data_IF_284074402264
#
_entry.id   IF_284074402264
#
_cell.length_a   1.000
_cell.length_b   1.000
_cell.length_c   1.000
_cell.angle_alpha   90.00
_cell.angle_beta   90.00
_cell.angle_gamma   90.00
#
_symmetry.space_group_name_H-M   'P 1'
#
loop_
_entity.id
_entity.type
_entity.pdbx_description
1 polymer ?
#
# COMPACT_ATOMS: atom_id res chain seq x y z
N UNK A 1 -74.61 39.31 50.23
CA UNK A 1 -74.06 38.33 51.20
C UNK A 1 -73.17 37.78 50.96
N UNK A 2 -71.93 37.66 51.67
CA UNK A 2 -70.99 36.72 52.18
C UNK A 2 -70.06 36.52 50.87
N UNK A 3 -69.01 36.89 50.59
CA UNK A 3 -67.59 36.99 50.86
C UNK A 3 -66.56 35.49 50.57
N UNK A 4 -65.64 35.36 49.94
CA UNK A 4 -64.19 34.87 49.92
C UNK A 4 -63.82 33.54 49.08
N UNK A 5 -63.29 32.74 48.37
CA UNK A 5 -61.84 32.91 48.28
C UNK A 5 -61.43 32.41 46.93
N UNK A 6 -60.11 32.45 46.19
CA UNK A 6 -59.69 32.69 45.03
C UNK A 6 -58.47 32.12 44.21
N UNK A 7 -57.75 32.61 43.15
CA UNK A 7 -56.35 32.69 42.54
C UNK A 7 -56.31 31.08 41.54
N UNK A 8 -54.86 31.32 41.03
CA UNK A 8 -54.27 32.30 40.12
C UNK A 8 -53.88 31.02 38.87
N UNK A 9 -52.92 31.51 38.22
CA UNK A 9 -52.00 32.47 37.68
C UNK A 9 -52.03 32.91 36.38
N UNK A 10 -51.57 34.04 35.85
CA UNK A 10 -51.19 34.47 34.67
C UNK A 10 -49.38 34.50 34.57
N UNK A 11 -49.03 34.37 32.95
CA UNK A 11 -47.45 34.75 32.62
C UNK A 11 -47.49 35.32 31.42
N UNK A 12 -47.37 37.08 31.59
CA UNK A 12 -47.45 37.80 30.27
C UNK A 12 -46.01 38.50 29.63
N UNK A 13 -46.10 38.17 28.00
CA UNK A 13 -45.33 39.05 26.91
C UNK A 13 -44.32 39.75 27.83
N UNK A 14 -43.02 39.96 26.35
CA UNK A 14 -42.75 41.04 25.81
C UNK A 14 -41.24 41.04 25.47
N UNK A 15 -41.42 42.56 24.40
CA UNK A 15 -39.93 41.96 23.20
C UNK A 15 -39.80 43.78 22.85
N UNK A 16 -38.60 43.21 22.48
CA UNK A 16 -37.18 44.70 21.85
C UNK A 16 -36.76 45.42 22.43
N UNK A 17 -35.44 45.67 22.19
CA UNK A 17 -34.80 46.78 21.06
C UNK A 17 -33.24 46.47 20.82
N UNK A 18 -33.31 47.43 19.55
CA UNK A 18 -32.03 47.15 18.64
C UNK A 18 -30.88 48.33 18.86
N UNK A 19 -29.30 48.04 19.15
CA UNK A 19 -28.66 49.01 19.17
C UNK A 19 -27.03 48.88 18.86
N UNK A 20 -26.41 49.93 17.71
CA UNK A 20 -25.93 49.66 16.65
C UNK A 20 -24.28 49.99 16.89
N UNK A 21 -23.32 49.09 16.31
CA UNK A 21 -22.06 49.66 16.27
C UNK A 21 -20.77 49.16 17.00
N UNK A 22 -20.11 48.41 16.84
CA UNK A 22 -18.46 48.73 17.07
C UNK A 22 -17.80 47.53 16.07
N UNK A 23 -16.83 47.73 15.22
CA UNK A 23 -15.98 46.51 14.47
C UNK A 23 -15.00 46.60 15.03
N UNK A 24 -14.56 44.83 15.58
CA UNK A 24 -13.54 43.98 15.24
C UNK A 24 -13.30 42.88 15.99
N UNK A 25 -12.71 41.83 14.90
CA UNK A 25 -12.08 40.78 15.34
C UNK A 25 -12.88 39.27 15.12
N UNK A 26 -12.55 38.67 13.99
CA UNK A 26 -13.34 37.18 13.98
C UNK A 26 -13.08 36.36 15.01
N UNK A 27 -13.70 36.28 16.07
CA UNK A 27 -13.14 35.16 17.20
C UNK A 27 -13.53 33.58 17.05
N UNK A 28 -13.06 32.82 17.12
CA UNK A 28 -13.44 31.65 17.85
C UNK A 28 -13.81 30.86 15.62
N UNK A 29 -12.77 30.54 15.26
CA UNK A 29 -12.78 29.63 14.10
C UNK A 29 -13.70 28.65 14.50
N UNK A 30 -14.57 28.21 13.80
CA UNK A 30 -15.59 27.61 13.32
C UNK A 30 -14.59 26.06 13.25
N UNK A 31 -14.55 25.18 14.61
CA UNK A 31 -14.11 23.99 13.94
C UNK A 31 -14.63 23.14 13.06
N UNK A 32 -13.76 22.82 12.06
CA UNK A 32 -13.82 21.86 10.99
C UNK A 32 -14.12 20.86 11.94
N UNK A 33 -14.71 19.77 11.78
CA UNK A 33 -15.19 18.23 11.93
C UNK A 33 -15.49 18.26 13.43
N UNK A 34 -16.80 18.91 14.22
CA UNK A 34 -17.69 18.41 15.29
C UNK A 34 -19.11 17.95 13.63
N UNK A 35 -19.10 16.75 13.29
CA UNK A 35 -19.82 16.35 12.48
C UNK A 35 -20.83 16.11 13.49
N UNK A 36 -22.07 17.05 14.28
CA UNK A 36 -23.03 16.57 14.53
C UNK A 36 -23.81 16.04 14.05
N UNK A 37 -24.24 14.65 14.12
CA UNK A 37 -25.08 13.51 13.26
C UNK A 37 -25.91 14.26 14.41
N UNK A 38 -27.30 14.36 12.97
CA UNK A 38 -29.03 14.46 13.68
C UNK A 38 -29.20 13.66 15.43
N UNK A 39 -28.46 12.61 15.48
CA UNK A 39 -28.60 11.79 16.90
C UNK A 39 -27.93 12.74 18.40
N UNK A 40 -27.08 13.35 17.84
CA UNK A 40 -26.49 13.87 18.97
C UNK A 40 -25.11 13.36 20.15
N UNK A 41 -24.65 12.57 19.39
CA UNK A 41 -23.08 11.27 19.85
C UNK A 41 -22.02 11.94 18.41
N UNK A 42 -21.11 12.76 19.54
CA UNK A 42 -20.24 13.28 18.77
C UNK A 42 -19.01 11.77 18.92
N UNK A 43 -18.63 11.28 18.18
CA UNK A 43 -17.62 10.32 17.73
C UNK A 43 -16.58 10.57 17.33
N UNK A 44 -14.97 9.77 17.58
CA UNK A 44 -13.90 10.14 17.34
C UNK A 44 -13.20 9.35 16.12
N UNK A 45 -12.98 9.83 15.02
CA UNK A 45 -12.34 8.80 14.04
C UNK A 45 -11.83 7.97 14.38
N UNK A 46 -11.47 7.10 14.39
CA UNK A 46 -10.19 6.18 14.65
C UNK A 46 -8.93 6.02 13.64
N UNK A 47 -9.67 5.96 12.52
CA UNK A 47 -9.09 5.79 11.53
C UNK A 47 -9.07 6.07 10.49
N UNK A 48 -8.92 6.03 9.03
CA UNK A 48 -9.28 6.41 7.33
C UNK A 48 -9.77 5.35 7.18
N UNK A 49 -11.01 6.09 6.47
CA UNK A 49 -12.04 4.62 5.78
C UNK A 49 -11.05 3.97 5.03
N UNK A 50 -11.13 2.57 4.79
CA UNK A 50 -10.70 1.42 4.44
C UNK A 50 -8.58 1.69 4.08
N UNK A 51 -8.39 1.90 5.48
CA UNK A 51 -7.03 1.48 5.76
C UNK A 51 -7.17 0.45 6.29
N UNK A 52 -5.88 -0.32 5.88
CA UNK A 52 -5.90 -1.85 6.80
C UNK A 52 -4.69 -1.87 7.80
N UNK A 53 -4.77 -2.67 8.68
CA UNK A 53 -3.69 -2.49 10.00
C UNK A 53 -3.37 -4.26 10.58
N UNK A 54 -2.43 -4.71 10.75
CA UNK A 54 -2.29 -5.81 11.41
C UNK A 54 -2.68 -6.13 12.77
N UNK A 55 -3.39 -6.90 13.52
CA UNK A 55 -3.73 -7.00 14.95
C UNK A 55 -3.85 -8.11 15.02
N UNK A 56 -3.52 -8.62 16.32
CA UNK A 56 -3.45 -9.77 16.77
C UNK A 56 -5.11 -10.31 16.72
N UNK A 57 -5.35 -11.76 16.35
CA UNK A 57 -6.22 -12.79 16.56
C UNK A 57 -6.70 -12.83 18.07
N UNK A 58 -7.81 -13.52 18.48
CA UNK A 58 -8.18 -14.38 19.52
C UNK A 58 -7.69 -15.21 19.89
N UNK A 59 -6.85 -16.04 18.86
CA UNK A 59 -6.35 -17.51 18.75
C UNK A 59 -4.55 -17.27 19.35
N UNK A 60 -4.27 -17.85 19.97
CA UNK A 60 -3.05 -18.06 20.25
C UNK A 60 -2.31 -18.02 18.65
N UNK A 61 -1.32 -17.39 18.25
CA UNK A 61 -0.29 -17.59 17.09
C UNK A 61 -0.89 -17.05 15.75
N UNK A 62 -1.93 -16.52 16.15
CA UNK A 62 -3.02 -16.43 14.76
C UNK A 62 -2.51 -14.61 14.90
N UNK A 63 -2.58 -14.46 13.01
CA UNK A 63 -1.93 -12.94 12.69
C UNK A 63 -3.34 -12.86 11.89
N UNK A 64 -3.75 -11.80 11.90
CA UNK A 64 -4.74 -11.33 11.12
C UNK A 64 -4.62 -9.43 10.81
N UNK A 65 -5.95 -8.84 9.90
CA UNK A 65 -6.18 -8.13 9.60
C UNK A 65 -7.31 -7.24 10.11
N UNK A 66 -7.25 -5.99 10.07
CA UNK A 66 -8.42 -5.43 10.59
C UNK A 66 -9.00 -3.98 9.65
N UNK A 67 -9.89 -3.66 8.53
CA UNK A 67 -10.57 -2.59 8.20
C UNK A 67 -10.87 -1.71 8.92
N UNK A 68 -10.48 -0.31 8.41
CA UNK A 68 -11.14 0.98 8.97
C UNK A 68 -12.82 0.73 8.08
N UNK A 69 -13.77 1.08 8.95
CA UNK A 69 -15.02 0.58 8.42
C UNK A 69 -15.97 1.55 9.10
N UNK A 70 -16.92 2.05 8.05
CA UNK A 70 -18.03 3.40 8.65
C UNK A 70 -18.90 2.66 9.63
N UNK A 71 -19.09 3.05 10.60
CA UNK A 71 -19.56 2.38 11.52
C UNK A 71 -20.78 3.17 11.96
N UNK A 72 -22.22 2.67 12.16
CA UNK A 72 -23.57 3.24 12.43
C UNK A 72 -23.95 4.65 12.80
N UNK A 73 -22.74 4.61 13.94
CA UNK A 73 -22.59 6.04 14.84
C UNK A 73 -22.14 7.18 13.97
N UNK A 74 -21.54 7.29 12.65
CA UNK A 74 -21.11 7.34 11.50
C UNK A 74 -19.45 7.96 11.59
N UNK A 75 -18.89 6.97 12.59
CA UNK A 75 -17.27 7.45 12.45
C UNK A 75 -17.03 6.39 12.25
N UNK A 76 -15.57 6.65 11.38
CA UNK A 76 -14.62 5.55 11.08
C UNK A 76 -13.37 4.83 11.84
N UNK A 77 -14.03 3.77 12.47
CA UNK A 77 -13.38 2.68 13.27
C UNK A 77 -13.04 1.17 12.65
N UNK A 78 -11.80 0.57 13.93
CA UNK A 78 -11.64 -0.18 13.22
C UNK A 78 -12.65 -1.59 13.18
N UNK A 79 -13.05 -2.85 11.99
CA UNK A 79 -13.86 -3.40 12.13
C UNK A 79 -13.19 -4.53 12.44
N UNK A 80 -14.47 -5.66 12.59
CA UNK A 80 -13.74 -6.84 13.20
C UNK A 80 -12.30 -7.54 12.53
N UNK A 81 -10.98 -8.32 13.32
CA UNK A 81 -10.05 -8.94 12.89
C UNK A 81 -10.15 -10.04 11.86
N UNK A 82 -10.22 -10.23 10.69
CA UNK A 82 -9.98 -10.82 9.66
C UNK A 82 -8.82 -11.87 10.05
N UNK A 83 -9.05 -13.07 10.21
CA UNK A 83 -8.00 -14.09 10.14
C UNK A 83 -7.15 -14.24 9.24
N UNK A 84 -6.02 -14.18 8.70
CA UNK A 84 -4.91 -14.46 7.70
C UNK A 84 -5.20 -16.32 7.59
N UNK A 85 -5.70 -16.70 6.15
CA UNK A 85 -5.45 -18.27 5.78
C UNK A 85 -4.29 -18.79 6.67
N UNK A 86 -4.54 -20.02 6.51
CA UNK A 86 -3.34 -21.26 7.24
C UNK A 86 -2.29 -20.89 6.49
N UNK A 87 -1.03 -20.52 7.04
CA UNK A 87 0.29 -20.49 6.69
C UNK A 87 0.59 -19.09 5.97
N UNK A 88 0.02 -18.08 6.13
CA UNK A 88 0.06 -16.60 6.00
C UNK A 88 -0.27 -15.70 7.47
N UNK A 89 0.77 -14.82 6.92
CA UNK A 89 0.94 -13.95 8.02
C UNK A 89 0.04 -12.68 8.04
N UNK A 90 -0.10 -12.04 8.46
CA UNK A 90 -0.23 -10.38 8.35
C UNK A 90 0.89 -9.73 8.07
N UNK A 91 1.24 -8.48 7.34
CA UNK A 91 1.93 -8.09 7.23
C UNK A 91 1.91 -6.63 6.48
N UNK A 92 1.91 -5.67 7.11
CA UNK A 92 1.60 -4.66 6.15
C UNK A 92 -0.17 -4.30 6.10
N UNK A 93 -1.06 -4.82 6.99
CA UNK A 93 -2.47 -4.66 7.02
C UNK A 93 -2.66 -5.66 6.13
N UNK A 94 -2.42 -6.67 5.31
CA UNK A 94 -2.24 -7.70 4.05
C UNK A 94 -1.78 -8.92 4.92
N UNK A 95 -2.31 -10.07 4.42
CA UNK A 95 -1.93 -11.15 4.71
C UNK A 95 -1.07 -12.03 3.40
N UNK A 96 -0.15 -12.56 3.99
CA UNK A 96 0.59 -13.35 2.86
C UNK A 96 1.93 -14.35 3.57
N UNK A 97 2.75 -15.35 2.56
CA UNK A 97 3.25 -16.42 3.11
C UNK A 97 4.19 -15.88 3.62
N UNK A 98 4.74 -14.83 3.36
CA UNK A 98 5.87 -14.12 3.54
C UNK A 98 6.07 -13.07 4.81
N UNK A 99 6.68 -12.74 5.61
CA UNK A 99 6.47 -11.29 6.03
C UNK A 99 7.37 -10.56 5.34
N UNK A 100 7.05 -9.16 5.33
CA UNK A 100 8.16 -7.92 4.88
C UNK A 100 8.32 -6.83 6.18
N UNK A 101 9.62 -6.64 6.31
CA UNK A 101 9.48 -5.74 7.38
C UNK A 101 9.06 -4.08 7.16
N UNK A 102 7.95 -3.61 7.61
CA UNK A 102 7.13 -2.79 7.62
C UNK A 102 7.78 -1.29 7.96
N UNK A 103 8.38 -1.32 8.57
CA UNK A 103 8.92 -0.41 9.38
C UNK A 103 10.80 -0.11 9.68
N UNK A 104 11.26 0.47 10.17
CA UNK A 104 12.95 0.63 10.94
C UNK A 104 12.17 0.26 12.44
N UNK A 105 13.25 -0.82 13.45
CA UNK A 105 12.77 -0.81 14.44
C UNK A 105 12.80 0.08 15.58
N UNK A 106 11.95 0.07 16.43
CA UNK A 106 12.04 1.47 17.23
C UNK A 106 11.41 2.47 16.99
N UNK A 107 10.79 2.64 15.30
CA UNK A 107 10.28 3.65 14.99
C UNK A 107 9.09 3.90 15.56
N UNK A 108 8.25 5.52 15.69
CA UNK A 108 7.37 5.89 17.02
C UNK A 108 6.62 6.80 14.98
N UNK A 109 5.44 6.51 15.37
CA UNK A 109 4.25 7.53 14.77
C UNK A 109 3.15 7.50 14.74
N UNK A 110 2.11 8.47 14.80
CA UNK A 110 0.84 8.80 15.01
C UNK A 110 0.26 7.93 14.26
N UNK A 111 -0.88 7.57 14.81
CA UNK A 111 -1.94 6.89 14.06
C UNK A 111 -3.02 6.98 15.04
N UNK A 112 -4.11 7.73 14.38
CA UNK A 112 -5.14 8.46 15.07
C UNK A 112 -4.70 9.20 16.29
N UNK A 113 -5.41 9.06 17.18
CA UNK A 113 -5.62 9.99 18.82
C UNK A 113 -4.06 9.41 19.70
N UNK A 114 -3.06 8.37 18.96
CA UNK A 114 -2.32 7.81 19.73
C UNK A 114 -1.12 7.06 19.06
N UNK A 115 -0.26 6.83 19.57
CA UNK A 115 1.18 6.59 18.85
C UNK A 115 1.54 5.35 18.95
N UNK A 116 1.95 4.48 17.64
CA UNK A 116 2.25 3.08 17.09
C UNK A 116 3.83 3.15 17.30
N UNK A 117 4.58 2.28 17.72
CA UNK A 117 6.03 1.38 17.59
C UNK A 117 5.80 0.71 16.49
N UNK A 118 7.41 0.35 15.73
CA UNK A 118 7.47 -0.29 15.47
C UNK A 118 8.58 -1.41 15.98
N UNK A 119 8.04 -2.72 16.06
CA UNK A 119 8.10 -4.09 16.67
C UNK A 119 8.32 -5.15 15.71
N UNK A 120 8.81 -5.97 16.66
CA UNK A 120 9.51 -7.72 15.78
C UNK A 120 7.65 -8.46 16.22
N UNK A 121 6.97 -8.26 15.49
CA UNK A 121 5.87 -9.46 15.14
C UNK A 121 6.33 -11.10 15.44
N UNK A 122 5.02 -11.80 15.67
CA UNK A 122 5.54 -13.15 16.03
C UNK A 122 5.73 -13.98 14.69
N UNK A 123 5.48 -13.31 13.80
CA UNK A 123 6.23 -14.06 11.83
C UNK A 123 7.85 -13.37 11.70
N UNK A 124 8.35 -12.77 12.53
CA UNK A 124 9.80 -12.38 12.76
C UNK A 124 10.26 -11.67 12.00
N UNK A 125 9.20 -10.67 11.17
CA UNK A 125 9.69 -9.34 11.07
C UNK A 125 9.04 -8.23 11.67
N UNK A 126 9.47 -6.81 11.27
CA UNK A 126 8.78 -6.10 11.65
C UNK A 126 7.62 -5.06 11.36
N UNK A 127 6.93 -4.56 12.23
CA UNK A 127 5.07 -4.23 11.52
C UNK A 127 5.05 -3.47 13.18
N UNK A 128 4.14 -2.05 12.76
CA UNK A 128 3.92 -1.35 13.61
C UNK A 128 3.03 -1.92 14.61
N UNK A 129 2.57 -1.88 15.91
CA UNK A 129 2.10 -1.96 17.11
C UNK A 129 0.46 -1.30 17.06
N UNK A 130 0.00 -2.29 17.78
CA UNK A 130 -1.54 -1.57 18.63
C UNK A 130 -1.75 -0.21 18.90
N UNK A 131 -2.14 0.84 18.39
CA UNK A 131 -2.46 1.99 18.83
C UNK A 131 -2.49 2.74 20.54
N UNK A 132 -1.25 3.23 20.92
CA UNK A 132 -1.45 3.38 22.25
C UNK A 132 -1.77 5.02 22.39
N UNK A 133 -3.22 4.90 23.01
CA UNK A 133 -4.06 6.47 23.32
C UNK A 133 -3.06 7.17 23.81
N UNK A 134 -2.94 8.47 23.61
CA UNK A 134 -2.37 9.95 24.28
C UNK A 134 -3.46 9.89 25.25
N UNK A 135 -2.67 10.40 26.72
CA UNK A 135 -3.66 10.71 27.56
C UNK A 135 -4.58 11.81 27.39
N UNK A 136 -6.03 12.02 27.89
CA UNK A 136 -6.57 13.22 27.96
C UNK A 136 -5.85 14.60 28.15
N UNK A 137 -6.48 15.47 26.74
CA UNK A 137 -6.04 16.58 26.74
C UNK A 137 -4.87 16.64 25.39
N UNK A 138 -4.33 15.35 25.31
CA UNK A 138 -2.66 15.88 24.66
C UNK A 138 -3.08 14.95 23.24
N UNK A 139 -2.31 15.39 22.07
CA UNK A 139 -2.38 15.42 20.58
C UNK A 139 -1.32 14.95 20.55
N UNK A 140 -1.65 14.04 19.25
CA UNK A 140 -0.61 12.95 19.06
C UNK A 140 0.07 13.78 17.42
N UNK A 141 1.52 13.98 17.74
CA UNK A 141 2.03 15.13 16.55
C UNK A 141 4.15 14.14 16.63
N UNK A 142 3.87 14.23 15.46
CA UNK A 142 5.06 13.59 15.27
C UNK A 142 5.79 12.40 15.80
N UNK A 143 4.64 11.69 16.07
CA UNK A 143 4.80 10.04 16.85
C UNK A 143 4.60 10.56 17.95
N UNK A 144 4.61 11.81 18.80
CA UNK A 144 4.60 12.12 20.32
C UNK A 144 2.91 12.77 20.73
N UNK A 145 3.13 12.38 21.82
CA UNK A 145 1.91 12.90 22.67
C UNK A 145 2.07 14.26 23.14
N UNK A 146 1.61 15.07 22.80
CA UNK A 146 1.86 17.19 22.48
C UNK A 146 0.44 17.57 23.47
N UNK A 147 1.03 18.53 24.20
CA UNK A 147 -0.05 19.69 23.96
C UNK A 147 -0.96 20.86 23.38
N UNK A 148 0.29 20.99 21.96
CA UNK A 148 0.25 21.44 21.02
C UNK A 148 0.67 20.63 19.61
N UNK A 149 0.02 20.25 18.70
CA UNK A 149 0.46 20.34 17.29
C UNK A 149 1.18 21.29 16.82
N UNK A 150 2.32 21.01 15.86
CA UNK A 150 2.89 21.48 14.46
C UNK A 150 2.61 20.45 13.16
N UNK A 151 2.50 21.52 12.25
CA UNK A 151 2.62 20.90 11.03
C UNK A 151 3.60 19.60 10.25
N UNK A 152 3.54 18.55 10.36
CA UNK A 152 4.68 17.88 10.09
C UNK A 152 4.83 17.24 8.30
N UNK A 153 3.45 17.90 7.90
CA UNK A 153 3.87 17.14 6.46
C UNK A 153 3.10 18.47 5.64
N UNK A 154 3.00 18.34 4.41
CA UNK A 154 2.41 19.54 3.20
C UNK A 154 1.20 18.67 3.26
N UNK A 155 0.33 19.38 3.35
CA UNK A 155 -1.12 18.98 3.62
C UNK A 155 -1.36 18.31 1.70
N UNK A 156 -1.83 17.13 1.31
CA UNK A 156 -1.79 16.09 0.08
C UNK A 156 -0.02 15.76 -0.36
N UNK A 157 0.52 16.47 0.61
CA UNK A 157 1.73 15.15 0.15
C UNK A 157 1.62 13.85 0.32
N UNK A 158 2.27 12.93 -0.70
CA UNK A 158 2.64 11.56 -0.35
C UNK A 158 3.78 11.27 0.17
N UNK A 159 3.50 9.79 0.66
CA UNK A 159 5.50 9.64 0.99
C UNK A 159 5.46 7.91 1.13
N UNK A 160 6.38 7.01 0.79
CA UNK A 160 6.57 5.72 1.49
C UNK A 160 6.66 5.90 2.87
N UNK A 161 5.84 4.42 3.14
CA UNK A 161 6.29 4.23 4.70
C UNK A 161 6.05 2.36 4.58
N UNK A 162 7.32 1.85 5.09
CA UNK A 162 7.04 -0.07 4.57
C UNK A 162 6.92 -0.22 3.44
N UNK A 163 6.15 -0.59 2.96
CA UNK A 163 5.56 -1.16 1.88
C UNK A 163 4.39 -0.39 1.29
N UNK A 164 4.26 0.21 2.19
CA UNK A 164 3.17 1.44 1.41
C UNK A 164 3.09 2.87 1.35
N UNK A 165 2.17 3.60 0.82
CA UNK A 165 2.01 4.84 0.56
C UNK A 165 1.44 5.57 1.66
N UNK A 166 1.76 6.31 2.30
CA UNK A 166 0.69 7.53 3.25
C UNK A 166 0.60 8.55 2.91
N UNK A 167 -0.68 9.32 3.35
CA UNK A 167 -0.91 10.36 2.83
C UNK A 167 -0.71 11.42 4.05
N UNK A 168 -0.43 12.85 3.49
CA UNK A 168 -0.46 13.91 4.88
C UNK A 168 -1.88 14.16 4.97
N UNK A 169 -2.40 14.47 5.70
CA UNK A 169 -4.00 14.33 5.88
C UNK A 169 -3.74 15.80 6.95
N UNK A 170 -4.72 16.28 7.20
CA UNK A 170 -5.23 17.69 8.50
C UNK A 170 -5.95 16.57 9.69
N UNK A 171 -5.04 16.80 10.46
CA UNK A 171 -6.10 15.96 11.85
C UNK A 171 -6.60 16.49 12.56
N UNK A 172 -7.72 15.85 13.31
CA UNK A 172 -8.16 16.38 14.45
C UNK A 172 -7.93 17.39 15.30
N UNK A 173 -6.54 17.35 15.70
CA UNK A 173 -5.33 18.37 16.48
C UNK A 173 -5.83 19.61 15.59
N UNK A 174 -5.82 19.90 14.45
CA UNK A 174 -6.33 20.92 13.45
C UNK A 174 -4.90 21.23 13.08
N UNK A 175 -3.41 20.17 13.21
CA UNK A 175 -2.42 20.28 12.45
C UNK A 175 -2.12 18.95 11.10
N UNK A 176 -1.29 19.49 10.08
CA UNK A 176 -1.36 18.26 9.49
C UNK A 176 -0.02 17.26 9.45
N UNK A 177 -0.40 16.04 9.74
CA UNK A 177 0.42 14.41 9.76
C UNK A 177 0.33 13.58 8.82
N UNK A 178 1.19 12.72 9.03
CA UNK A 178 0.77 11.40 8.15
C UNK A 178 -0.16 10.41 8.33
N UNK A 179 -0.77 10.30 7.32
CA UNK A 179 -1.87 9.09 7.60
C UNK A 179 -1.42 7.70 7.92
N UNK A 180 -2.46 7.14 7.76
CA UNK A 180 -2.34 6.00 7.89
C UNK A 180 -1.61 5.16 6.70
N UNK A 181 -0.54 3.79 6.66
CA UNK A 181 -0.04 3.13 5.68
C UNK A 181 -1.28 2.69 4.52
N UNK A 182 -1.46 3.03 3.17
CA UNK A 182 -2.22 2.04 2.26
C UNK A 182 -1.33 1.24 1.45
N UNK A 183 -1.03 0.04 2.13
CA UNK A 183 0.20 -1.18 1.69
C UNK A 183 -0.50 -1.47 0.17
N UNK A 184 0.71 -1.41 -0.39
CA UNK A 184 0.72 -1.50 -1.97
C UNK A 184 0.48 -2.95 -2.52
N UNK A 185 -0.65 -2.92 -3.06
CA UNK A 185 -1.14 -4.09 -3.62
C UNK A 185 -0.52 -5.00 -5.21
N UNK A 186 -0.70 -5.95 -5.02
CA UNK A 186 -0.65 -7.39 -6.31
C UNK A 186 0.93 -6.93 -6.68
N UNK A 187 1.74 -7.29 -5.95
CA UNK A 187 3.29 -7.43 -5.83
C UNK A 187 4.30 -6.23 -6.38
N UNK A 188 3.22 -5.33 -6.09
CA UNK A 188 3.93 -3.73 -6.23
C UNK A 188 4.45 -3.14 -4.83
N UNK A 189 5.69 -2.48 -5.31
CA UNK A 189 6.59 -1.75 -4.27
C UNK A 189 6.27 -0.35 -4.24
N UNK A 190 5.95 0.24 -2.85
CA UNK A 190 6.24 1.88 -2.22
C UNK A 190 7.77 2.34 -3.63
N UNK A 191 7.81 2.83 -4.61
CA UNK A 191 8.73 4.03 -4.58
C UNK A 191 8.28 5.50 -5.05
N UNK A 192 8.88 6.55 -4.83
CA UNK A 192 8.35 7.54 -5.32
C UNK A 192 7.03 8.12 -5.21
N UNK A 193 6.76 7.87 -3.79
CA UNK A 193 5.75 8.29 -2.60
C UNK A 193 4.79 7.07 -3.86
N UNK A 194 4.49 5.70 -4.49
CA UNK A 194 3.60 5.83 -5.48
C UNK A 194 4.14 3.80 -4.86
N UNK A 195 2.94 3.27 -5.41
CA UNK A 195 2.89 1.84 -5.97
C UNK A 195 3.75 1.36 -6.98
N UNK A 196 4.30 1.27 -7.28
CA UNK A 196 5.33 0.77 -8.64
C UNK A 196 5.68 -1.17 -8.89
N UNK A 197 5.44 -1.46 -10.01
CA UNK A 197 5.88 -2.88 -9.91
C UNK A 197 6.94 -3.14 -9.49
N UNK A 198 7.58 -3.95 -9.13
CA UNK A 198 9.09 -4.46 -8.72
C UNK A 198 9.70 -5.91 -9.51
N UNK A 199 8.72 -5.37 -10.52
CA UNK A 199 9.62 -6.40 -11.86
C UNK A 199 9.78 -5.69 -12.92
N UNK A 200 10.61 -6.13 -13.70
CA UNK A 200 11.01 -5.59 -14.85
C UNK A 200 10.22 -6.37 -16.22
N UNK A 201 9.88 -5.90 -17.16
CA UNK A 201 9.44 -6.60 -18.07
C UNK A 201 11.17 -7.04 -19.57
N UNK A 202 10.53 -8.65 -18.82
CA UNK A 202 11.77 -9.74 -19.77
C UNK A 202 11.71 -10.03 -21.10
N UNK A 203 10.42 -9.61 -21.92
CA UNK A 203 10.23 -9.65 -22.71
C UNK A 203 8.72 -8.71 -23.30
N UNK A 204 8.73 -8.18 -24.98
CA UNK A 204 7.58 -8.00 -25.72
C UNK A 204 6.30 -8.72 -25.48
N UNK A 205 5.49 -8.67 -24.52
CA UNK A 205 3.58 -9.10 -24.64
C UNK A 205 3.69 -9.98 -26.30
N UNK A 206 3.30 -11.26 -26.27
CA UNK A 206 3.10 -11.96 -27.52
C UNK A 206 4.42 -12.28 -28.14
N UNK A 207 5.38 -11.72 -27.83
CA UNK A 207 6.79 -12.26 -28.58
C UNK A 207 6.87 -13.72 -28.51
N UNK A 208 7.45 -14.62 -29.25
CA UNK A 208 7.97 -15.80 -29.19
C UNK A 208 9.64 -16.29 -29.18
N UNK A 209 10.02 -17.38 -28.75
CA UNK A 209 11.05 -17.91 -29.07
C UNK A 209 11.55 -19.37 -28.45
N UNK A 210 12.47 -19.81 -29.03
CA UNK A 210 12.75 -20.99 -28.93
C UNK A 210 13.43 -20.91 -27.61
N UNK A 211 13.30 -21.81 -26.73
CA UNK A 211 14.13 -22.93 -25.59
C UNK A 211 13.91 -24.37 -25.47
N UNK A 212 15.07 -24.29 -25.49
CA UNK A 212 15.16 -25.76 -25.84
C UNK A 212 14.72 -26.84 -27.73
N UNK A 213 13.95 -27.69 -27.12
CA UNK A 213 13.20 -28.12 -28.46
C UNK A 213 11.72 -27.47 -28.17
N UNK A 214 11.25 -26.56 -27.55
CA UNK A 214 10.00 -25.81 -27.51
C UNK A 214 9.85 -24.39 -27.83
N UNK A 215 8.81 -24.05 -28.13
CA UNK A 215 8.20 -22.50 -28.42
C UNK A 215 7.95 -22.18 -27.04
N UNK A 216 8.53 -21.46 -26.60
CA UNK A 216 7.64 -20.23 -25.21
C UNK A 216 7.28 -18.72 -25.44
N UNK A 217 6.33 -18.71 -25.36
CA UNK A 217 5.86 -17.01 -25.93
C UNK A 217 6.06 -15.90 -24.91
N UNK A 218 6.42 -14.91 -24.46
CA UNK A 218 6.14 -13.64 -24.02
C UNK A 218 4.49 -13.55 -23.17
N UNK A 219 4.42 -14.00 -21.90
CA UNK A 219 3.32 -13.75 -21.11
C UNK A 219 3.28 -12.69 -20.47
N UNK A 220 2.10 -12.27 -19.72
CA UNK A 220 2.14 -11.30 -18.34
C UNK A 220 1.62 -12.35 -16.83
N UNK A 221 2.67 -12.58 -16.28
CA UNK A 221 2.81 -12.98 -15.00
C UNK A 221 1.64 -12.50 -14.19
N UNK A 222 1.62 -13.03 -13.53
CA UNK A 222 0.87 -12.72 -12.01
C UNK A 222 1.39 -11.26 -11.06
N UNK A 223 2.41 -11.44 -11.33
CA UNK A 223 3.14 -10.16 -10.89
C UNK A 223 3.03 -8.50 -11.66
N UNK A 224 2.43 -8.87 -13.15
CA UNK A 224 1.87 -8.18 -13.54
C UNK A 224 3.11 -7.45 -14.57
N UNK A 225 4.55 -7.95 -14.68
CA UNK A 225 5.38 -7.98 -15.68
C UNK A 225 5.10 -9.02 -16.86
N UNK A 226 5.87 -8.47 -18.01
CA UNK A 226 5.88 -9.59 -19.19
C UNK A 226 7.41 -10.33 -18.80
N UNK A 227 6.91 -11.69 -18.78
CA UNK A 227 8.03 -12.67 -18.67
C UNK A 227 7.76 -14.29 -19.71
N UNK A 228 8.98 -15.04 -20.10
CA UNK A 228 8.71 -16.40 -20.89
C UNK A 228 7.62 -17.08 -19.87
N UNK A 229 6.88 -17.64 -20.92
CA UNK A 229 6.26 -19.00 -20.60
C UNK A 229 6.68 -20.36 -20.47
N UNK A 230 6.23 -21.36 -20.23
CA UNK A 230 6.47 -22.41 -20.32
C UNK A 230 6.75 -23.01 -21.90
N UNK A 231 7.64 -23.77 -21.97
CA UNK A 231 7.92 -24.02 -23.72
C UNK A 231 7.07 -25.27 -23.88
N UNK A 232 6.30 -24.91 -25.06
CA UNK A 232 5.17 -25.88 -25.48
C UNK A 232 6.19 -26.38 -26.76
N UNK A 233 6.54 -27.97 -26.34
CA UNK A 233 7.55 -28.82 -27.22
C UNK A 233 7.06 -29.11 -28.34
N UNK A 234 7.64 -29.21 -29.54
CA UNK A 234 7.34 -29.16 -30.69
C UNK A 234 6.85 -30.69 -31.13
N UNK A 235 6.26 -30.66 -32.40
CA UNK A 235 5.83 -32.44 -32.23
C UNK A 235 7.00 -33.00 -33.22
N UNK A 236 6.81 -34.61 -33.09
CA UNK A 236 8.21 -35.01 -33.18
C UNK A 236 8.01 -35.05 -34.92
N UNK A 237 9.49 -35.13 -35.20
CA UNK A 237 10.05 -34.23 -36.60
C UNK A 237 10.14 -33.00 -36.85
N UNK A 238 9.58 -32.61 -35.94
CA UNK A 238 9.69 -30.75 -36.04
C UNK A 238 11.15 -30.29 -34.86
N UNK A 239 11.55 -29.07 -35.02
CA UNK A 239 12.40 -28.80 -34.44
C UNK A 239 12.39 -27.24 -33.95
N UNK A 240 12.36 -26.84 -33.02
CA UNK A 240 12.53 -24.78 -32.71
C UNK A 240 13.07 -24.32 -33.47
N UNK A 241 12.71 -23.27 -34.45
CA UNK A 241 13.75 -22.44 -35.27
C UNK A 241 13.03 -21.01 -35.22
N UNK A 242 13.90 -19.65 -34.83
CA UNK A 242 12.76 -18.66 -35.31
C UNK A 242 11.50 -18.25 -34.59
N UNK A 243 11.22 -19.14 -33.07
CA UNK A 243 10.47 -19.13 -32.42
C UNK A 243 9.12 -20.11 -32.64
N UNK A 244 9.27 -21.13 -33.81
CA UNK A 244 8.38 -21.47 -34.40
C UNK A 244 8.97 -22.84 -34.73
N UNK A 245 7.81 -23.81 -34.61
CA UNK A 245 8.14 -25.63 -35.39
C UNK A 245 8.38 -25.23 -36.45
N UNK A 246 9.11 -25.92 -36.92
CA UNK A 246 9.66 -26.26 -38.41
C UNK A 246 9.96 -27.31 -38.85
N UNK A 247 9.66 -28.54 -39.92
CA UNK A 247 10.15 -29.76 -40.12
C UNK A 247 11.51 -29.53 -40.71
N UNK A 248 12.24 -28.43 -40.93
CA UNK A 248 13.54 -28.56 -41.05
C UNK A 248 14.25 -27.17 -40.44
N UNK A 249 15.20 -26.74 -39.52
CA UNK A 249 15.78 -25.62 -39.22
C UNK A 249 16.27 -25.28 -39.94
N UNK A 250 16.39 -23.31 -39.67
CA UNK A 250 17.36 -22.99 -40.56
C UNK A 250 18.06 -21.87 -39.72
N UNK A 251 19.49 -21.80 -39.81
CA UNK A 251 20.85 -21.36 -39.49
C UNK A 251 19.81 -20.03 -39.07
N UNK A 252 20.53 -19.32 -37.68
CA UNK A 252 20.10 -18.41 -37.18
C UNK A 252 20.69 -17.49 -36.99
N UNK A 253 22.03 -17.80 -37.10
CA UNK A 253 23.17 -17.30 -37.03
C UNK A 253 24.74 -17.88 -37.47
N UNK A 254 25.61 -17.01 -38.16
CA UNK A 254 26.48 -18.07 -38.13
C UNK A 254 27.85 -18.40 -37.03
N UNK A 255 27.99 -19.87 -36.98
CA UNK A 255 28.67 -20.76 -35.98
C UNK A 255 30.26 -19.50 -35.45
N UNK A 256 29.80 -19.45 -34.48
CA UNK A 256 30.98 -18.51 -33.53
C UNK A 256 30.61 -17.01 -33.20
N UNK A 257 29.63 -16.61 -34.60
CA UNK A 257 28.81 -14.91 -34.46
C UNK A 257 28.62 -15.02 -32.66
N UNK A 258 28.91 -13.60 -32.45
CA UNK A 258 28.53 -13.14 -30.59
C UNK A 258 27.36 -11.54 -30.89
N UNK A 259 26.86 -11.77 -30.30
CA UNK A 259 26.39 -10.02 -29.79
C UNK A 259 25.85 -10.49 -28.78
N UNK A 260 25.47 -8.73 -28.53
CA UNK A 260 25.04 -8.01 -26.95
C UNK A 260 23.33 -8.22 -26.85
N UNK A 261 23.04 -9.09 -25.43
CA UNK A 261 21.76 -9.18 -25.18
C UNK A 261 21.76 -9.21 -23.71
N UNK A 262 21.35 -7.97 -23.39
CA UNK A 262 20.96 -7.17 -22.58
C UNK A 262 22.64 -6.98 -21.58
N UNK A 263 22.91 -7.10 -20.72
CA UNK A 263 24.16 -7.14 -19.83
C UNK A 263 25.08 -8.49 -20.10
N UNK A 264 24.71 -9.29 -21.04
CA UNK A 264 25.78 -10.13 -21.48
C UNK A 264 25.61 -10.47 -23.19
N UNK A 265 27.06 -11.45 -23.21
CA UNK A 265 27.16 -11.79 -24.39
C UNK A 265 26.77 -13.17 -25.11
N UNK A 266 25.88 -13.54 -25.96
CA UNK A 266 25.12 -14.81 -26.92
C UNK A 266 26.25 -15.25 -27.75
N UNK A 267 26.93 -16.50 -27.78
CA UNK A 267 27.80 -16.86 -29.00
C UNK A 267 26.66 -17.57 -29.96
N UNK A 268 26.90 -17.92 -30.86
CA UNK A 268 25.91 -18.13 -31.91
C UNK A 268 26.74 -19.85 -31.62
N UNK A 269 26.28 -20.77 -31.53
CA UNK A 269 26.16 -22.49 -31.03
C UNK A 269 25.27 -23.24 -32.11
N UNK A 270 26.09 -24.40 -32.55
CA UNK A 270 25.49 -25.25 -33.41
C UNK A 270 24.59 -26.31 -32.20
N UNK A 271 22.95 -26.19 -32.43
CA UNK A 271 21.89 -27.13 -31.68
C UNK A 271 21.74 -28.10 -31.69
N UNK A 272 21.18 -29.36 -31.19
CA UNK A 272 20.95 -30.71 -31.46
C UNK A 272 20.39 -30.95 -32.40
N UNK A 273 19.59 -30.03 -33.25
CA UNK A 273 18.56 -29.81 -34.39
C UNK A 273 19.60 -29.67 -35.81
N UNK A 274 20.96 -29.27 -35.67
CA UNK A 274 21.90 -29.62 -36.67
C UNK A 274 22.02 -28.19 -36.96
N UNK A 275 21.06 -26.98 -36.92
CA UNK A 275 21.60 -25.73 -37.15
C UNK A 275 22.02 -24.82 -35.93
N UNK A 276 22.41 -23.99 -36.75
CA UNK A 276 23.16 -22.53 -35.46
C UNK A 276 21.80 -21.41 -35.04
N UNK A 277 22.18 -21.65 -33.56
CA UNK A 277 21.21 -20.51 -33.39
C UNK A 277 21.85 -20.16 -31.55
N UNK A 278 21.31 -18.65 -31.07
CA UNK A 278 21.92 -18.32 -30.05
C UNK A 278 21.83 -18.98 -28.71
N UNK A 279 23.11 -19.01 -28.24
CA UNK A 279 23.05 -19.85 -26.75
C UNK A 279 22.78 -18.99 -25.70
N UNK A 280 22.59 -19.29 -24.38
CA UNK A 280 22.06 -18.30 -23.48
C UNK A 280 23.59 -17.19 -23.01
N UNK A 281 22.56 -15.94 -22.20
CA UNK A 281 23.56 -15.05 -22.40
C UNK A 281 24.10 -15.50 -20.95
N UNK A 282 25.62 -15.61 -21.79
CA UNK A 282 26.72 -15.25 -20.05
C UNK A 282 26.76 -14.08 -20.27
N UNK A 283 26.54 -13.72 -18.58
CA UNK A 283 26.44 -11.91 -17.67
C UNK A 283 28.45 -11.51 -18.13
N UNK A 284 28.38 -10.03 -18.41
CA UNK A 284 29.93 -9.65 -18.17
C UNK A 284 30.16 -9.56 -16.80
N UNK A 285 31.20 -9.30 -16.57
CA UNK A 285 31.48 -9.38 -14.92
C UNK A 285 31.30 -8.11 -14.76
N UNK A 286 31.40 -7.64 -12.79
CA UNK A 286 30.51 -6.32 -12.63
C UNK A 286 31.57 -5.38 -12.92
N UNK A 287 30.99 -4.59 -13.60
CA UNK A 287 31.46 -2.96 -13.89
C UNK A 287 32.15 -3.41 -15.57
N UNK A 288 31.72 -4.44 -16.26
CA UNK A 288 31.93 -4.74 -17.83
C UNK A 288 30.79 -4.27 -18.51
N UNK A 289 30.51 -3.58 -19.67
CA UNK A 289 29.12 -3.63 -20.57
C UNK A 289 29.61 -4.01 -21.90
N UNK A 290 28.81 -5.02 -22.39
CA UNK A 290 28.60 -5.64 -23.63
C UNK A 290 28.83 -4.80 -24.89
N UNK A 291 29.78 -4.70 -25.48
CA UNK A 291 29.98 -3.55 -26.73
C UNK A 291 30.83 -4.65 -27.92
N UNK A 292 30.01 -4.43 -29.24
CA UNK A 292 30.28 -5.02 -30.25
C UNK A 292 30.43 -6.92 -30.24
N UNK A 293 29.45 -7.66 -29.51
CA UNK A 293 29.66 -8.87 -28.92
C UNK A 293 30.72 -9.29 -28.25
N UNK A 294 31.41 -8.28 -27.24
CA UNK A 294 32.62 -8.37 -26.20
C UNK A 294 32.38 -7.82 -25.03
#
# INVERSE_FOLDING_TARGET
>A
MRAHLPAAAALLLSVACAGADVPDAPDGGKRADTFVSEAGLACFNRCTLGAQQCAATATPGGSGFQQCVKHANGCDDWGPVQACPSDEVCSGGVCRKNCVDQCTLGAVQCSGAGTVACETQPSGCTDWSGVTPCAAGKLCSGGACVDTCVDQCTLGAKQCSGSGVQGCEKKPSGCTDWGNVVPCQNGTICSGAQCVQNCSDQCTLGSVQCSGSGVQGCEKKPTGCTDWGNAIACKSGEVCSGGQCVSTCTNQCTLGAKLCSGAGVKSCEQKPSGCTDWGNAIACKSGEVCSGGQ
#
